data_IF_409133473017
#
_entry.id   IF_409133473017
#
_cell.length_a   1.000
_cell.length_b   1.000
_cell.length_c   1.000
_cell.angle_alpha   90.00
_cell.angle_beta   90.00
_cell.angle_gamma   90.00
#
_symmetry.space_group_name_H-M   'P 1'
#
loop_
_entity.id
_entity.type
_entity.pdbx_description
1 polymer ?
#
# COMPACT_ATOMS: atom_id res chain seq x y z
N UNK A 1 3.14 4.09 -25.53
CA UNK A 1 4.20 3.30 -24.00
C UNK A 1 2.96 3.21 -22.94
N UNK A 2 2.22 4.05 -22.35
CA UNK A 2 1.07 3.84 -21.86
C UNK A 2 -0.06 2.38 -21.64
N UNK A 3 -0.15 2.22 -22.85
CA UNK A 3 -1.07 0.43 -23.49
C UNK A 3 -0.47 -0.15 -23.22
N UNK A 4 1.14 -0.25 -23.20
CA UNK A 4 2.04 -1.34 -23.43
C UNK A 4 2.37 -1.57 -21.61
N UNK A 5 2.62 -0.56 -21.23
CA UNK A 5 2.40 -0.86 -19.72
C UNK A 5 1.40 -0.70 -18.58
N UNK A 6 0.28 -0.90 -19.28
CA UNK A 6 -0.83 -1.03 -19.06
C UNK A 6 -1.06 -2.51 -18.04
N UNK A 7 -0.36 -3.71 -18.16
CA UNK A 7 -0.35 -4.75 -18.04
C UNK A 7 0.64 -4.44 -16.76
N UNK A 8 1.63 -4.09 -16.45
CA UNK A 8 2.80 -4.17 -15.48
C UNK A 8 2.16 -3.21 -14.38
N UNK A 9 1.18 -2.06 -15.08
CA UNK A 9 0.81 -1.33 -13.64
C UNK A 9 -0.54 -2.06 -12.49
N UNK A 10 -1.33 -3.23 -13.84
CA UNK A 10 -2.33 -3.79 -13.35
C UNK A 10 -1.59 -4.65 -12.33
N UNK A 11 -0.99 -5.42 -12.49
CA UNK A 11 -0.17 -6.77 -11.97
C UNK A 11 0.71 -5.81 -10.70
N UNK A 12 1.28 -4.71 -10.81
CA UNK A 12 1.56 -3.96 -9.36
C UNK A 12 0.39 -3.03 -8.92
N UNK A 13 -0.77 -3.26 -8.96
CA UNK A 13 -1.69 -2.84 -8.10
C UNK A 13 -1.97 -4.00 -7.87
N UNK A 14 -2.72 -5.38 -8.47
CA UNK A 14 -2.28 -6.28 -7.62
C UNK A 14 -1.73 -6.53 -6.51
N UNK A 15 -0.26 -6.53 -6.67
CA UNK A 15 0.81 -6.93 -5.92
C UNK A 15 0.32 -5.97 -4.85
N UNK A 16 0.23 -4.89 -4.84
CA UNK A 16 -0.32 -3.82 -3.80
C UNK A 16 -1.46 -4.55 -3.22
N UNK A 17 -2.55 -4.53 -3.85
CA UNK A 17 -3.72 -5.19 -2.94
C UNK A 17 -3.49 -7.16 -2.55
N UNK A 18 -2.76 -7.79 -3.14
CA UNK A 18 -2.37 -9.30 -2.64
C UNK A 18 -1.61 -9.10 -1.42
N UNK A 19 -0.82 -7.97 -1.30
CA UNK A 19 0.13 -7.67 -0.42
C UNK A 19 -0.29 -7.41 1.10
N UNK A 20 -1.29 -6.18 0.72
CA UNK A 20 -2.09 -5.46 1.83
C UNK A 20 -3.37 -6.28 2.54
N UNK A 21 -3.81 -6.80 1.54
CA UNK A 21 -4.97 -7.47 1.61
C UNK A 21 -4.40 -9.25 2.48
N UNK A 22 -4.07 -9.92 1.83
CA UNK A 22 -4.38 -11.11 1.73
C UNK A 22 -2.86 -11.31 2.94
N UNK A 23 -2.04 -10.88 2.79
CA UNK A 23 -0.68 -11.17 3.99
C UNK A 23 -0.86 -9.85 5.47
N UNK A 24 -1.13 -9.06 5.16
CA UNK A 24 -1.54 -7.79 6.22
C UNK A 24 -2.62 -8.36 6.93
N UNK A 25 -4.01 -8.64 6.49
CA UNK A 25 -5.61 -8.72 7.14
C UNK A 25 -4.67 -9.63 7.94
N UNK A 26 -4.65 -11.40 8.33
CA UNK A 26 -4.54 -12.27 8.97
C UNK A 26 -3.12 -11.92 9.70
N UNK A 27 -2.46 -10.81 9.81
CA UNK A 27 -1.16 -10.48 9.99
C UNK A 27 -1.81 -9.73 11.38
N UNK A 28 -2.72 -8.61 10.80
CA UNK A 28 -3.08 -7.53 12.08
C UNK A 28 -4.38 -8.30 12.95
N UNK A 29 -4.98 -8.99 12.13
CA UNK A 29 -6.20 -10.41 13.22
C UNK A 29 -4.95 -11.14 14.60
N UNK A 30 -3.95 -11.78 13.82
CA UNK A 30 -3.15 -12.00 15.17
C UNK A 30 -2.55 -10.92 15.98
N UNK A 31 -2.56 -10.05 16.10
CA UNK A 31 -2.21 -9.14 16.44
C UNK A 31 -3.22 -8.54 17.08
N UNK A 32 -4.14 -9.08 17.26
CA UNK A 32 -5.39 -8.73 18.24
C UNK A 32 -6.42 -7.37 17.48
N UNK A 33 -5.96 -7.17 16.34
CA UNK A 33 -7.16 -5.79 15.99
C UNK A 33 -8.18 -6.73 15.03
N UNK A 34 -9.39 -5.63 15.20
CA UNK A 34 -10.64 -6.20 14.65
C UNK A 34 -10.93 -5.67 13.79
N UNK A 35 -11.81 -4.51 13.84
CA UNK A 35 -12.36 -3.90 12.64
C UNK A 35 -11.02 -3.06 11.90
N UNK A 36 -10.69 -2.51 13.04
CA UNK A 36 -9.11 -1.37 12.67
C UNK A 36 -8.71 -2.42 11.65
N UNK A 37 -8.29 -3.92 12.11
CA UNK A 37 -7.65 -4.47 10.56
C UNK A 37 -8.27 -4.52 9.39
N UNK A 38 -9.12 -4.07 9.22
CA UNK A 38 -9.93 -4.12 7.82
C UNK A 38 -9.05 -2.78 7.22
N UNK A 39 -9.66 -1.80 7.60
CA UNK A 39 -9.19 -0.39 8.02
C UNK A 39 -7.39 0.20 7.49
N UNK A 40 -6.81 -0.41 8.29
CA UNK A 40 -5.56 -0.57 8.30
C UNK A 40 -4.48 -1.63 6.46
N UNK A 41 -5.63 -2.59 6.08
CA UNK A 41 -5.26 -3.28 5.32
C UNK A 41 -5.83 -3.49 4.41
N UNK A 42 -7.11 -2.91 4.04
CA UNK A 42 -7.67 -3.11 2.60
C UNK A 42 -6.41 -2.09 1.85
N UNK A 43 -5.65 -1.38 1.76
CA UNK A 43 -5.02 -0.81 1.11
C UNK A 43 -3.40 0.06 1.85
N UNK A 44 -2.78 0.99 1.31
CA UNK A 44 -1.45 1.46 1.76
C UNK A 44 -1.99 3.40 2.28
N UNK A 45 -3.30 3.47 2.79
CA UNK A 45 -4.09 3.95 3.41
C UNK A 45 -3.30 5.73 3.06
N UNK A 46 -3.40 5.71 1.83
CA UNK A 46 -3.03 7.31 1.24
C UNK A 46 -4.37 8.03 1.73
N UNK A 47 -4.27 9.06 0.86
CA UNK A 47 -5.40 10.21 1.18
C UNK A 47 -6.65 10.06 0.40
N UNK A 48 -6.68 9.55 -0.72
CA UNK A 48 -7.58 8.79 -1.54
C UNK A 48 -8.50 8.10 0.08
N UNK A 49 -8.01 7.20 0.30
CA UNK A 49 -8.50 5.33 0.94
C UNK A 49 -8.81 6.07 2.20
N UNK A 50 -8.09 7.28 2.95
CA UNK A 50 -8.80 7.78 3.71
C UNK A 50 -10.14 8.38 4.05
N UNK A 51 -10.38 9.46 2.73
CA UNK A 51 -11.65 9.15 2.53
C UNK A 51 -12.98 8.52 1.96
N UNK A 52 -12.24 7.61 1.22
CA UNK A 52 -13.45 6.04 0.91
C UNK A 52 -13.55 5.47 2.17
N UNK A 53 -12.68 5.55 3.53
CA UNK A 53 -13.60 5.14 4.83
C UNK A 53 -13.99 5.84 5.76
N UNK A 54 -13.69 7.49 5.28
CA UNK A 54 -14.17 8.50 5.80
C UNK A 54 -15.89 8.45 5.39
N UNK A 55 -16.48 8.15 3.93
CA UNK A 55 -17.26 8.14 3.62
C UNK A 55 -18.29 6.74 3.78
N UNK A 56 -17.59 5.56 3.73
CA UNK A 56 -18.08 4.60 4.19
C UNK A 56 -18.45 4.11 5.44
N UNK A 57 -17.70 4.42 6.36
CA UNK A 57 -17.44 4.26 7.84
C UNK A 57 -17.60 5.03 9.16
N UNK A 58 -17.07 5.98 8.11
CA UNK A 58 -16.86 7.18 9.26
C UNK A 58 -15.92 7.44 9.93
N UNK A 59 -14.82 8.52 10.50
CA UNK A 59 -13.51 8.45 10.66
C UNK A 59 -13.47 8.32 12.27
N UNK A 60 -14.58 8.39 12.72
CA UNK A 60 -14.61 8.26 14.60
C UNK A 60 -14.90 6.36 14.46
N UNK A 61 -14.96 5.85 13.24
CA UNK A 61 -15.03 3.80 13.37
C UNK A 61 -13.72 3.23 13.99
N UNK A 62 -13.76 1.77 14.04
CA UNK A 62 -12.53 1.33 14.12
C UNK A 62 -11.82 1.56 12.48
N UNK A 63 -12.11 0.87 11.62
CA UNK A 63 -11.77 1.04 10.14
C UNK A 63 -10.64 2.50 10.25
N UNK A 64 -11.98 3.70 10.42
CA UNK A 64 -10.82 4.77 10.70
C UNK A 64 -9.62 5.03 11.45
N UNK A 65 -10.02 4.35 12.44
CA UNK A 65 -8.61 4.58 13.38
C UNK A 65 -7.53 3.51 13.13
N UNK A 66 -7.93 2.40 12.20
CA UNK A 66 -6.57 1.45 11.34
C UNK A 66 -6.15 2.11 10.67
N UNK A 67 -6.86 3.15 9.45
CA UNK A 67 -6.29 3.72 8.31
C UNK A 67 -5.54 4.90 9.22
N UNK A 68 -5.76 5.77 9.91
CA UNK A 68 -5.29 6.93 9.99
C UNK A 68 -4.24 6.53 10.89
N UNK A 69 -4.02 5.14 11.54
CA UNK A 69 -2.61 4.67 12.17
C UNK A 69 -1.65 4.38 11.19
N UNK A 70 -2.43 3.10 9.74
CA UNK A 70 -1.08 3.12 8.94
C UNK A 70 -0.68 4.51 7.91
N UNK A 71 -1.54 5.61 7.70
CA UNK A 71 -1.19 6.65 7.17
C UNK A 71 -0.41 7.24 7.76
N UNK A 72 -0.31 7.29 9.30
CA UNK A 72 0.96 8.30 9.87
C UNK A 72 2.13 7.42 9.26
N UNK A 73 1.83 5.93 10.39
CA UNK A 73 3.49 5.23 10.13
C UNK A 73 3.60 5.23 8.68
N UNK A 74 3.16 4.60 8.14
CA UNK A 74 3.76 4.39 6.97
C UNK A 74 4.00 5.63 6.02
N UNK A 75 3.84 7.16 6.34
CA UNK A 75 4.11 8.06 5.70
C UNK A 75 5.29 8.16 6.42
N UNK A 76 5.86 7.71 8.05
CA UNK A 76 7.29 8.14 8.50
C UNK A 76 7.96 6.93 8.47
N UNK A 77 7.55 5.64 8.68
CA UNK A 77 8.70 4.36 8.27
C UNK A 77 8.60 3.83 7.27
N UNK A 78 7.05 4.00 6.35
CA UNK A 78 7.51 3.62 5.07
C UNK A 78 8.37 4.35 4.25
N UNK A 79 8.89 5.58 3.65
CA UNK A 79 9.57 6.34 3.00
C UNK A 79 10.67 5.87 3.61
N UNK A 80 11.14 5.80 4.99
CA UNK A 80 12.40 5.23 4.82
C UNK A 80 12.83 3.83 4.64
N UNK A 81 11.85 3.08 4.61
CA UNK A 81 11.82 1.73 4.37
C UNK A 81 12.03 1.46 2.79
N UNK A 82 11.22 1.90 1.84
CA UNK A 82 11.30 1.90 0.52
C UNK A 82 12.62 2.41 0.22
N UNK A 83 13.01 3.80 0.57
CA UNK A 83 14.56 4.28 0.41
C UNK A 83 15.49 3.52 0.38
N UNK A 84 15.84 2.47 1.21
CA UNK A 84 16.45 2.04 1.74
C UNK A 84 16.51 0.60 0.96
N UNK A 85 15.13 -0.08 0.97
CA UNK A 85 15.15 -0.67 0.11
C UNK A 85 15.50 -0.98 -1.43
N UNK A 86 15.04 0.15 -2.18
CA UNK A 86 15.35 0.90 -3.51
C UNK A 86 16.93 1.13 -3.51
N UNK A 87 17.21 1.66 -2.87
CA UNK A 87 18.71 1.88 -3.20
C UNK A 87 19.40 0.28 -3.07
N UNK A 88 19.37 -0.30 -2.06
CA UNK A 88 19.71 -1.93 -1.93
C UNK A 88 19.54 -2.64 -3.14
N UNK A 89 17.94 -2.78 -3.82
CA UNK A 89 17.96 -3.26 -4.60
C UNK A 89 18.80 -2.54 -5.92
N UNK A 90 18.63 -1.31 -6.51
CA UNK A 90 19.36 -0.74 -7.29
C UNK A 90 20.84 -0.93 -7.04
N UNK A 91 21.28 -0.55 -6.28
CA UNK A 91 22.92 -1.31 -5.95
C UNK A 91 23.11 -2.68 -6.70
N UNK A 92 22.70 -3.38 -6.58
CA UNK A 92 22.65 -5.10 -7.49
C UNK A 92 22.63 -4.83 -8.50
N UNK A 93 22.30 -3.82 -9.28
CA UNK A 93 22.26 -3.37 -10.74
C UNK A 93 21.89 -4.86 -11.76
N UNK A 94 21.21 -5.63 -11.26
CA UNK A 94 20.68 -6.54 -12.16
C UNK A 94 19.33 -5.59 -12.84
N UNK A 95 18.38 -5.21 -12.17
CA UNK A 95 17.12 -4.74 -12.51
C UNK A 95 17.62 -3.38 -13.16
N UNK A 96 16.70 -2.86 -14.30
CA UNK A 96 16.59 -1.55 -15.38
C UNK A 96 16.14 -0.77 -14.14
N UNK A 97 16.84 0.57 -14.31
CA UNK A 97 16.68 1.66 -13.33
C UNK A 97 15.09 2.14 -13.60
N UNK A 98 14.62 1.95 -15.27
CA UNK A 98 13.61 2.45 -15.36
C UNK A 98 12.15 1.56 -14.62
N UNK A 99 12.53 0.54 -14.90
CA UNK A 99 11.72 -0.49 -14.09
C UNK A 99 11.72 -0.37 -12.43
N UNK A 100 12.73 -0.10 -12.27
CA UNK A 100 12.38 0.54 -10.75
C UNK A 100 12.30 1.87 -10.16
N UNK A 101 12.33 2.71 -11.18
CA UNK A 101 11.59 3.93 -11.31
C UNK A 101 9.88 3.67 -11.26
N UNK A 102 9.20 2.80 -11.92
CA UNK A 102 8.09 2.76 -12.10
C UNK A 102 7.44 2.00 -10.93
N UNK A 103 8.65 0.76 -10.33
CA UNK A 103 8.12 0.76 -9.31
C UNK A 103 8.05 1.50 -7.86
N UNK A 104 8.81 2.66 -8.03
CA UNK A 104 8.81 3.48 -6.35
C UNK A 104 7.10 4.59 -6.75
N UNK A 105 6.55 4.22 -7.30
CA UNK A 105 5.30 4.99 -7.77
C UNK A 105 4.42 3.94 -7.24
N UNK A 106 4.25 4.10 -5.51
CA UNK A 106 3.49 3.37 -5.04
C UNK A 106 2.01 4.22 -4.47
N UNK A 107 1.55 5.53 -5.14
CA UNK A 107 0.48 5.91 -4.63
C UNK A 107 1.31 7.05 -3.50
N UNK A 108 2.20 7.26 -3.58
CA UNK A 108 2.73 8.09 -1.86
C UNK A 108 3.95 8.81 -2.42
N UNK A 109 3.97 10.20 -2.73
CA UNK A 109 4.78 11.12 -2.82
C UNK A 109 6.28 10.95 -1.64
N UNK A 110 5.60 10.87 -0.44
CA UNK A 110 6.99 10.62 0.25
C UNK A 110 7.97 9.39 -0.02
N UNK A 111 7.28 8.26 -0.38
CA UNK A 111 7.99 7.37 -0.55
C UNK A 111 8.11 7.15 -2.06
N UNK A 112 7.75 7.31 -2.75
CA UNK A 112 8.11 7.65 -4.41
C UNK A 112 9.35 9.08 -4.78
N UNK A 113 9.39 9.48 -3.62
CA UNK A 113 10.61 10.60 -3.57
C UNK A 113 11.78 10.13 -2.62
N UNK A 114 11.64 9.03 -1.72
CA UNK A 114 12.92 8.24 -1.32
C UNK A 114 13.54 7.36 -2.07
N UNK A 115 12.46 6.66 -2.56
CA UNK A 115 12.98 5.66 -3.70
C UNK A 115 13.76 5.58 -4.78
N UNK A 116 12.99 6.66 -5.40
CA UNK A 116 13.11 7.42 -6.55
C UNK A 116 14.55 7.91 -6.30
N UNK A 117 15.15 8.68 -5.43
CA UNK A 117 16.20 9.33 -4.72
C UNK A 117 17.11 8.61 -4.43
N UNK A 118 17.23 7.29 -3.75
CA UNK A 118 17.57 6.46 -3.57
C UNK A 118 18.51 5.64 -4.69
N UNK A 119 17.36 5.45 -6.02
CA UNK A 119 17.54 4.75 -7.70
C UNK A 119 18.51 5.81 -7.92
N UNK A 120 18.41 7.03 -8.34
CA UNK A 120 18.93 8.05 -8.84
C UNK A 120 20.50 8.12 -8.55
N UNK A 121 20.84 7.84 -6.94
CA UNK A 121 22.28 8.12 -6.50
C UNK A 121 23.15 6.63 -6.93
N UNK A 122 22.18 5.82 -7.21
CA UNK A 122 23.14 4.71 -7.76
C UNK A 122 23.14 4.76 -9.28
N UNK A 123 22.19 5.32 -10.27
CA UNK A 123 22.22 5.98 -11.70
C UNK A 123 21.91 7.18 -12.26
N UNK A 124 23.01 8.29 -11.30
CA UNK A 124 22.94 9.34 -12.06
C UNK A 124 22.56 10.03 -13.20
N UNK A 125 23.00 8.96 -14.12
CA UNK A 125 22.76 9.44 -15.68
C UNK A 125 21.79 9.50 -15.89
N UNK A 126 20.63 8.87 -15.30
CA UNK A 126 19.29 8.26 -15.46
C UNK A 126 18.40 9.30 -14.48
N UNK A 127 19.00 10.06 -13.99
CA UNK A 127 18.12 11.00 -13.05
C UNK A 127 16.61 11.65 -13.31
N UNK A 128 16.73 11.99 -14.98
CA UNK A 128 15.19 12.48 -15.26
C UNK A 128 14.59 11.71 -15.80
N UNK A 129 14.71 10.56 -16.29
CA UNK A 129 14.17 9.66 -16.62
C UNK A 129 13.46 8.97 -15.35
N UNK A 130 14.46 8.65 -14.83
CA UNK A 130 13.62 7.54 -12.83
C UNK A 130 12.58 9.15 -12.72
N UNK A 131 13.05 10.28 -12.27
CA UNK A 131 12.13 11.24 -11.41
C UNK A 131 10.78 11.14 -12.57
N UNK A 132 10.75 11.50 -13.87
CA UNK A 132 9.63 11.28 -14.79
C UNK A 132 9.01 9.93 -15.00
N UNK A 133 9.31 8.87 -14.87
CA UNK A 133 8.91 7.19 -14.47
C UNK A 133 8.06 7.01 -13.58
N UNK A 134 8.89 7.39 -11.76
CA UNK A 134 8.16 7.37 -10.89
C UNK A 134 7.07 8.49 -10.79
N UNK A 135 7.32 10.08 -11.22
CA UNK A 135 6.11 10.36 -11.15
C UNK A 135 4.98 9.93 -11.82
N UNK A 136 4.79 9.12 -13.20
CA UNK A 136 3.99 8.93 -13.82
C UNK A 136 3.39 7.93 -13.53
N UNK A 137 4.35 7.01 -12.62
CA UNK A 137 3.72 5.54 -12.29
C UNK A 137 3.02 6.10 -10.75
N UNK A 138 3.11 6.54 -9.63
CA UNK A 138 2.42 7.40 -9.13
C UNK A 138 1.27 7.70 -9.02
N UNK A 139 1.41 9.03 -9.92
CA UNK A 139 -0.03 9.47 -10.38
C UNK A 139 -0.85 8.33 -11.11
N UNK A 140 -0.32 7.21 -11.88
CA UNK A 140 -1.04 6.52 -12.33
C UNK A 140 -1.97 5.48 -11.03
N UNK A 141 -1.13 4.98 -10.63
CA UNK A 141 -0.95 3.98 -8.88
C UNK A 141 -2.44 5.09 -8.35
N UNK A 142 -1.93 6.28 -8.01
CA UNK A 142 -3.42 6.75 -7.15
C UNK A 142 -4.97 6.85 -7.87
N UNK A 143 -4.55 7.04 -9.43
CA UNK A 143 -5.58 7.62 -9.92
C UNK A 143 -6.47 5.87 -10.13
N UNK A 144 -5.63 5.17 -10.67
CA UNK A 144 -6.32 3.13 -10.71
C UNK A 144 -6.97 2.35 -9.23
N UNK A 145 -5.69 2.82 -8.38
CA UNK A 145 -5.97 2.24 -7.46
C UNK A 145 -7.15 3.06 -6.14
N UNK A 146 -7.61 4.06 -6.81
CA UNK A 146 -8.54 4.44 -5.84
C UNK A 146 -9.80 3.84 -6.51
N UNK A 147 -10.14 3.43 -7.56
CA UNK A 147 -11.16 2.03 -7.99
C UNK A 147 -11.07 1.24 -7.99
N UNK A 148 -9.51 0.43 -7.72
CA UNK A 148 -9.47 -0.56 -7.46
C UNK A 148 -9.66 -1.00 -6.18
N UNK A 149 -9.23 0.05 -5.25
CA UNK A 149 -9.35 0.23 -3.31
C UNK A 149 -10.82 -0.40 -3.39
N UNK A 150 -11.49 0.76 -3.46
CA UNK A 150 -13.00 0.98 -3.83
C UNK A 150 -14.00 -0.56 -4.24
N UNK A 151 -13.65 -0.54 -5.14
CA UNK A 151 -14.87 -2.39 -6.34
C UNK A 151 -14.02 -3.60 -5.51
N UNK A 152 -12.49 -3.79 -5.78
CA UNK A 152 -11.82 -5.00 -5.11
C UNK A 152 -11.69 -5.36 -3.79
N UNK A 153 -10.43 -3.97 -3.54
CA UNK A 153 -9.87 -4.31 -2.32
C UNK A 153 -10.68 -4.28 -0.99
N UNK A 154 -11.69 -3.33 -0.30
CA UNK A 154 -12.25 -3.27 0.64
C UNK A 154 -13.50 -4.19 0.75
N UNK A 155 -13.87 -4.52 -1.01
CA UNK A 155 -15.25 -5.80 -0.38
C UNK A 155 -14.18 -6.99 -0.01
N UNK A 156 -13.15 -7.75 -0.56
CA UNK A 156 -12.53 -8.49 -0.44
C UNK A 156 -11.64 -8.24 1.30
N UNK A 157 -11.52 -7.39 1.79
CA UNK A 157 -10.37 -7.14 3.03
C UNK A 157 -12.02 -7.36 3.54
N UNK A 158 -13.60 -6.64 3.26
CA UNK A 158 -14.67 -7.53 4.46
C UNK A 158 -14.61 -8.68 3.86
N UNK A 159 -14.40 -9.36 3.20
CA UNK A 159 -14.52 -10.85 3.27
C UNK A 159 -13.83 -11.94 3.63
N UNK A 160 -12.97 -11.51 3.68
CA UNK A 160 -11.98 -12.36 3.90
C UNK A 160 -11.53 -12.07 5.75
N UNK A 161 -12.09 -10.72 6.55
CA UNK A 161 -12.20 -10.21 7.69
C UNK A 161 -13.32 -11.60 7.94
N UNK A 162 -14.14 -11.59 7.67
CA UNK A 162 -15.63 -12.15 7.97
C UNK A 162 -14.95 -14.16 8.07
N UNK A 163 -14.19 -14.15 6.90
CA UNK A 163 -13.83 -15.70 7.31
C UNK A 163 -12.68 -15.81 8.18
N UNK A 164 -11.58 -14.63 8.35
CA UNK A 164 -10.49 -15.02 8.71
C UNK A 164 -10.72 -14.70 10.49
N UNK A 165 -11.93 -13.86 10.85
CA UNK A 165 -11.55 -13.40 12.48
C UNK A 165 -12.11 -14.81 13.29
N UNK A 166 -13.13 -15.19 12.79
CA UNK A 166 -13.60 -16.56 13.68
C UNK A 166 -12.74 -17.52 14.23
N UNK A 167 -11.81 -17.51 12.99
CA UNK A 167 -10.87 -18.78 12.96
C UNK A 167 -9.40 -18.29 13.78
N UNK A 168 -8.78 -17.16 13.47
CA UNK A 168 -7.77 -16.50 13.79
C UNK A 168 -7.61 -15.26 14.97
N UNK A 169 -8.89 -14.77 15.09
CA UNK A 169 -8.73 -13.53 15.92
C UNK A 169 -8.76 -13.94 17.08
N UNK A 170 -7.29 -13.34 17.27
CA UNK A 170 -7.38 -13.35 18.87
C UNK A 170 -8.00 -12.57 19.75
N UNK A 171 -8.79 -12.88 21.45
CA UNK A 171 -9.26 -12.15 22.13
C UNK A 171 -11.26 -12.52 21.75
N UNK A 172 -11.26 -13.18 20.57
CA UNK A 172 -12.89 -13.56 20.19
C UNK A 172 -13.29 -14.16 21.85
N UNK A 173 -12.79 -15.22 22.59
CA UNK A 173 -13.77 -15.68 23.99
C UNK A 173 -13.22 -14.79 24.56
N UNK A 174 -12.43 -13.99 25.04
CA UNK A 174 -12.41 -13.15 26.29
C UNK A 174 -13.67 -11.83 26.73
N UNK A 175 -14.49 -11.65 26.18
CA UNK A 175 -15.86 -10.86 25.98
C UNK A 175 -16.81 -11.18 26.48
N UNK A 176 -17.12 -12.97 26.38
CA UNK A 176 -18.49 -13.37 26.78
C UNK A 176 -18.39 -13.92 28.28
N UNK A 177 -17.36 -12.96 29.02
CA UNK A 177 -17.90 -13.40 30.70
C UNK A 177 -17.17 -11.79 31.08
N UNK A 178 -18.26 -10.77 30.93
CA UNK A 178 -18.38 -9.54 31.94
C UNK A 178 -20.13 -9.29 32.09
#
# INVERSE_FOLDING_TARGET
MLVKSGWALCFQELGHFLGTVILGLPIALLLGLKREAVGATFSIDREPNIAIIAEKYGMDSPEGRGVMGIYICGTLFGAIYIGLLAGYIGSVKIFNPLALAMGSGVGSGSMMAAASGAITAVFPAKAKEIASFAAASNLITTIVGIYFTLFVSLPVANKLYGWLEPKIGRNSKKRGEI
#
